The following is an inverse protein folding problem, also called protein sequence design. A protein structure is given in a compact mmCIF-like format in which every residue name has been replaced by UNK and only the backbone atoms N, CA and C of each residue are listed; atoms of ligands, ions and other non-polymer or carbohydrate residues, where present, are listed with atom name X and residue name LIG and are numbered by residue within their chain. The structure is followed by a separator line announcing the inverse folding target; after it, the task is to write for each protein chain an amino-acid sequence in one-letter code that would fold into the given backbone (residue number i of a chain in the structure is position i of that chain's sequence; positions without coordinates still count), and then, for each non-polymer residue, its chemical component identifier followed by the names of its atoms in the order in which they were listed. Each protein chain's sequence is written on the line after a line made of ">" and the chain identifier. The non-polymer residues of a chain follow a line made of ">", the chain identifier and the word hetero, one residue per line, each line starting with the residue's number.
data_IF_144886858895
#
_entry.id   IF_144886858895
#
_cell.length_a   1.000
_cell.length_b   1.000
_cell.length_c   1.000
_cell.angle_alpha   90.00
_cell.angle_beta   90.00
_cell.angle_gamma   90.00
#
_symmetry.space_group_name_H-M   'P 1'
#
loop_
_entity.id
_entity.type
_entity.pdbx_description
1 polymer ?
#
# COMPACT_ATOMS: atom_id res chain seq x y z
N UNK A 1 -43.75 -19.89 22.54
CA UNK A 1 -42.73 -19.20 22.84
C UNK A 1 -42.85 -17.54 21.93
N UNK A 2 -43.13 -16.60 22.44
CA UNK A 2 -43.37 -15.21 21.31
C UNK A 2 -42.15 -14.78 20.98
N UNK A 3 -42.46 -14.61 19.50
CA UNK A 3 -41.29 -13.39 18.79
C UNK A 3 -40.68 -12.44 19.15
N UNK A 4 -39.50 -12.09 19.46
CA UNK A 4 -39.16 -10.75 20.07
C UNK A 4 -39.18 -9.63 18.43
N UNK A 5 -39.48 -8.50 18.86
CA UNK A 5 -38.93 -7.81 17.76
C UNK A 5 -37.63 -7.02 17.74
N UNK A 6 -37.26 -6.21 17.44
CA UNK A 6 -35.67 -6.09 17.11
C UNK A 6 -35.50 -4.93 18.32
N UNK A 7 -36.38 -4.21 18.38
CA UNK A 7 -36.20 -2.92 20.14
C UNK A 7 -36.13 -3.68 21.07
N UNK A 8 -37.00 -5.26 21.16
CA UNK A 8 -36.93 -6.16 22.19
C UNK A 8 -35.37 -6.51 22.78
N UNK A 9 -34.82 -6.96 21.52
CA UNK A 9 -33.84 -7.58 20.97
C UNK A 9 -32.45 -6.69 21.87
N UNK A 10 -32.46 -5.51 21.35
CA UNK A 10 -31.89 -4.30 21.45
C UNK A 10 -31.41 -4.46 23.02
N UNK A 11 -33.04 -3.90 23.14
CA UNK A 11 -33.37 -3.59 25.00
C UNK A 11 -32.47 -4.74 25.55
N UNK A 12 -32.25 -5.91 25.26
CA UNK A 12 -31.68 -7.40 26.00
C UNK A 12 -30.67 -7.78 25.82
N UNK A 13 -30.20 -7.51 24.57
CA UNK A 13 -29.05 -7.44 24.33
C UNK A 13 -27.98 -6.68 25.00
N UNK A 14 -28.32 -5.54 26.18
CA UNK A 14 -27.80 -4.24 26.63
C UNK A 14 -27.42 -3.54 25.84
N UNK A 15 -27.89 -2.90 24.45
CA UNK A 15 -27.28 -1.81 23.43
C UNK A 15 -26.44 -2.37 22.46
N UNK A 16 -26.24 -3.99 21.86
CA UNK A 16 -25.52 -4.41 21.14
C UNK A 16 -26.17 -4.92 19.61
N UNK A 17 -25.78 -3.85 18.70
CA UNK A 17 -26.57 -3.91 17.56
C UNK A 17 -25.48 -4.28 16.78
N UNK A 18 -26.21 -6.00 16.25
CA UNK A 18 -25.59 -6.49 15.62
C UNK A 18 -25.44 -5.83 13.86
N UNK A 19 -26.66 -5.68 13.19
CA UNK A 19 -26.25 -4.84 12.22
C UNK A 19 -24.74 -3.90 12.09
N UNK A 20 -24.99 -2.99 13.12
CA UNK A 20 -23.70 -1.75 13.40
C UNK A 20 -22.96 -2.62 13.30
N UNK A 21 -22.59 -3.61 14.38
CA UNK A 21 -21.35 -4.79 14.43
C UNK A 21 -21.16 -5.33 12.89
N UNK A 22 -21.67 -5.88 12.46
CA UNK A 22 -21.79 -6.16 11.05
C UNK A 22 -21.04 -4.89 10.11
N UNK A 23 -21.60 -3.76 10.11
CA UNK A 23 -21.03 -3.06 9.22
C UNK A 23 -19.82 -2.30 9.65
N UNK A 24 -19.51 -2.48 11.00
CA UNK A 24 -18.57 -2.01 10.99
C UNK A 24 -17.07 -2.72 10.37
N UNK A 25 -17.44 -3.94 10.60
CA UNK A 25 -16.47 -5.15 10.02
C UNK A 25 -16.05 -4.91 7.82
N UNK A 26 -17.39 -4.90 8.04
CA UNK A 26 -17.68 -4.36 6.40
C UNK A 26 -16.83 -3.17 5.97
N UNK A 27 -16.78 -1.80 6.88
CA UNK A 27 -16.16 -1.03 6.27
C UNK A 27 -14.87 -1.42 6.94
N UNK A 28 -14.51 -1.64 7.69
CA UNK A 28 -12.74 -2.58 8.05
C UNK A 28 -12.25 -2.63 6.95
N UNK A 29 -12.78 -3.37 6.10
CA UNK A 29 -12.27 -4.54 5.30
C UNK A 29 -12.58 -3.83 4.13
N UNK A 30 -13.21 -3.01 3.76
CA UNK A 30 -13.17 -2.33 2.45
C UNK A 30 -12.19 -1.14 2.54
N UNK A 31 -12.19 -0.98 3.90
CA UNK A 31 -11.15 0.29 3.53
C UNK A 31 -9.41 0.19 3.89
N UNK A 32 -9.33 -1.44 4.80
CA UNK A 32 -8.41 -1.83 4.36
C UNK A 32 -7.70 -2.57 3.15
N UNK A 33 -8.66 -2.63 2.51
CA UNK A 33 -8.55 -3.60 1.14
C UNK A 33 -8.08 -2.45 0.32
N UNK A 34 -8.69 -1.07 0.25
CA UNK A 34 -8.29 -0.06 -0.61
C UNK A 34 -7.21 0.62 -0.42
N UNK A 35 -6.33 0.79 0.60
CA UNK A 35 -5.32 1.12 1.33
C UNK A 35 -4.49 0.20 0.51
N UNK A 36 -4.34 -1.27 1.11
CA UNK A 36 -3.57 -2.21 0.60
C UNK A 36 -3.77 -2.19 -0.89
N UNK A 37 -4.27 -1.72 -1.64
CA UNK A 37 -4.62 -1.99 -3.55
C UNK A 37 -3.41 -0.21 -3.92
N UNK A 38 -3.97 0.57 -3.07
CA UNK A 38 -3.37 1.61 -3.18
C UNK A 38 -1.47 1.29 -3.25
N UNK A 39 -1.56 0.95 -1.84
CA UNK A 39 0.39 0.64 -1.63
C UNK A 39 0.69 -0.30 -3.03
N UNK A 40 -0.02 -1.94 -3.13
CA UNK A 40 0.52 -2.31 -4.07
C UNK A 40 0.80 -2.01 -5.57
N UNK A 41 -0.22 -0.96 -6.14
CA UNK A 41 -0.38 0.45 -7.26
C UNK A 41 1.11 0.80 -7.27
N UNK A 42 0.85 1.76 -5.92
CA UNK A 42 2.06 2.21 -6.58
C UNK A 42 3.85 1.96 -6.45
N UNK A 43 3.82 1.16 -5.47
CA UNK A 43 5.01 0.20 -5.10
C UNK A 43 5.35 -0.16 -5.92
N UNK A 44 4.55 -1.45 -6.88
CA UNK A 44 4.77 -1.97 -8.21
C UNK A 44 5.42 -0.71 -9.19
N UNK A 45 4.90 0.70 -9.40
CA UNK A 45 5.33 1.51 -10.47
C UNK A 45 6.59 1.75 -9.98
N UNK A 46 6.90 2.17 -8.50
CA UNK A 46 7.80 2.77 -7.96
C UNK A 46 9.27 1.42 -8.43
N UNK A 47 9.07 0.28 -7.90
CA UNK A 47 9.54 -0.68 -8.76
C UNK A 47 10.03 -0.65 -10.29
N UNK A 48 9.09 -0.64 -10.86
CA UNK A 48 8.41 -1.12 -12.24
C UNK A 48 9.95 0.66 -13.22
N UNK A 49 9.74 1.96 -12.38
CA UNK A 49 10.23 2.63 -12.86
C UNK A 49 11.63 2.38 -12.25
N UNK A 50 12.49 1.80 -10.69
CA UNK A 50 13.91 1.84 -10.81
C UNK A 50 14.44 0.98 -11.90
N UNK A 51 13.81 0.05 -12.56
CA UNK A 51 14.60 -1.27 -13.25
C UNK A 51 14.35 -0.36 -14.75
N UNK A 52 13.56 0.44 -15.17
CA UNK A 52 13.73 0.91 -16.55
C UNK A 52 14.94 1.89 -16.34
N UNK A 53 14.47 2.94 -15.31
CA UNK A 53 16.06 3.89 -15.16
C UNK A 53 17.34 3.47 -14.87
N UNK A 54 17.57 2.33 -13.94
CA UNK A 54 18.85 0.99 -14.30
C UNK A 54 18.97 0.76 -15.60
N UNK A 55 17.84 0.27 -16.18
CA UNK A 55 18.78 -0.10 -17.76
C UNK A 55 18.67 0.88 -19.01
N UNK A 56 18.40 1.99 -18.58
CA UNK A 56 19.04 2.81 -19.35
C UNK A 56 19.94 3.72 -18.56
N UNK A 57 20.60 3.57 -17.91
CA UNK A 57 21.89 3.47 -17.39
C UNK A 57 23.28 2.39 -17.65
N UNK A 58 22.60 1.57 -17.68
CA UNK A 58 23.04 0.66 -17.75
C UNK A 58 23.45 0.55 -19.69
N UNK A 59 22.02 0.73 -20.60
CA UNK A 59 22.37 0.96 -21.98
C UNK A 59 23.72 2.02 -22.29
N UNK A 60 23.74 3.21 -21.52
CA UNK A 60 24.71 4.44 -21.74
C UNK A 60 26.18 3.42 -21.70
N UNK A 61 26.37 2.89 -20.55
CA UNK A 61 27.70 2.18 -19.88
C UNK A 61 27.85 1.40 -21.57
N UNK A 62 27.37 0.48 -22.24
CA UNK A 62 27.35 -0.23 -23.13
C UNK A 62 27.74 0.41 -24.06
N UNK A 63 27.26 1.79 -24.63
CA UNK A 63 26.93 1.84 -25.69
C UNK A 63 28.29 3.52 -25.82
N UNK A 64 29.28 3.25 -25.13
CA UNK A 64 30.05 4.06 -24.37
C UNK A 64 29.88 5.44 -24.50
N UNK A 65 28.44 5.82 -23.74
CA UNK A 65 27.87 7.16 -23.78
C UNK A 65 28.15 7.80 -22.34
N UNK A 66 28.30 6.66 -21.55
CA UNK A 66 28.95 6.39 -19.89
C UNK A 66 30.22 5.48 -19.75
N UNK A 67 31.11 5.72 -19.06
CA UNK A 67 31.93 5.29 -18.51
C UNK A 67 31.58 4.49 -16.74
N UNK A 68 32.22 3.45 -16.59
CA UNK A 68 31.80 2.41 -15.33
C UNK A 68 31.44 3.47 -14.12
N UNK A 69 32.71 4.40 -14.21
CA UNK A 69 32.17 5.21 -12.31
C UNK A 69 31.14 6.01 -12.68
N UNK A 70 30.65 6.81 -13.75
CA UNK A 70 29.46 7.23 -13.74
C UNK A 70 28.56 6.55 -13.58
N UNK A 71 28.36 5.01 -14.65
CA UNK A 71 27.28 4.07 -14.36
C UNK A 71 27.06 3.72 -12.74
N UNK A 72 28.09 3.35 -12.32
CA UNK A 72 27.76 2.77 -11.18
C UNK A 72 27.10 3.78 -10.17
N UNK A 73 27.52 5.17 -10.32
CA UNK A 73 27.07 6.54 -9.46
C UNK A 73 25.37 6.29 -9.68
N UNK A 74 24.92 6.11 -11.41
CA UNK A 74 23.75 6.76 -11.09
C UNK A 74 22.77 5.32 -11.06
N UNK A 75 23.26 4.28 -11.34
CA UNK A 75 23.07 2.64 -10.78
C UNK A 75 22.31 2.89 -9.06
N UNK A 76 22.95 3.45 -8.24
CA UNK A 76 23.73 3.13 -6.99
C UNK A 76 22.41 4.02 -6.52
N UNK A 77 22.40 5.44 -7.32
CA UNK A 77 21.52 6.73 -7.09
C UNK A 77 19.87 6.31 -7.37
N UNK A 78 19.81 5.63 -8.26
CA UNK A 78 18.35 5.00 -9.08
C UNK A 78 18.07 4.07 -7.76
N UNK A 79 18.89 3.22 -7.39
CA UNK A 79 18.31 2.25 -5.89
C UNK A 79 17.92 2.48 -4.88
N UNK A 80 18.50 3.75 -4.48
CA UNK A 80 18.82 4.50 -3.27
C UNK A 80 17.37 5.41 -3.02
N UNK A 81 16.78 5.76 -4.59
CA UNK A 81 15.88 6.63 -4.23
C UNK A 81 14.37 5.65 -4.76
N UNK A 82 14.54 4.47 -5.07
CA UNK A 82 13.72 4.01 -5.07
C UNK A 82 13.56 2.81 -3.97
N UNK A 83 14.57 2.77 -3.27
CA UNK A 83 14.10 1.63 -1.68
C UNK A 83 13.87 3.26 -0.78
N UNK A 84 14.11 4.52 -0.84
CA UNK A 84 13.22 4.89 -0.09
C UNK A 84 12.40 5.65 -0.55
N UNK A 85 11.92 6.01 -1.81
CA UNK A 85 10.27 5.90 -2.29
C UNK A 85 9.55 4.39 -1.46
N UNK A 86 9.85 3.23 -1.65
CA UNK A 86 9.15 2.09 -1.46
C UNK A 86 9.52 2.58 0.35
N UNK A 87 10.15 2.74 0.58
CA UNK A 87 9.57 3.14 2.18
C UNK A 87 8.91 3.55 2.42
N UNK A 88 9.10 5.24 1.86
CA UNK A 88 7.50 6.30 2.00
C UNK A 88 6.07 5.56 2.03
N UNK A 89 6.24 4.71 1.18
CA UNK A 89 4.89 4.47 0.60
C UNK A 89 4.55 3.25 1.50
N UNK A 90 5.66 2.31 1.76
CA UNK A 90 5.07 1.39 3.07
C UNK A 90 4.62 2.37 4.46
N UNK A 91 5.39 3.41 4.81
CA UNK A 91 5.03 4.37 5.79
C UNK A 91 3.26 4.75 5.90
N UNK A 92 3.12 5.18 4.44
CA UNK A 92 1.77 5.50 4.13
C UNK A 92 0.48 4.44 4.84
N UNK A 93 0.66 3.70 3.89
CA UNK A 93 -0.01 2.26 4.07
C UNK A 93 0.26 2.08 5.21
N UNK A 94 0.81 1.71 6.28
CA UNK A 94 0.49 1.37 7.70
C UNK A 94 0.26 2.34 8.21
N UNK A 95 0.17 3.81 8.22
CA UNK A 95 -0.71 5.03 8.84
C UNK A 95 -1.78 4.87 8.52
N UNK A 96 -2.32 4.41 7.47
CA UNK A 96 -3.99 4.12 6.47
C UNK A 96 -4.28 3.24 7.75
N UNK A 97 -3.90 2.31 7.36
CA UNK A 97 -4.59 0.86 8.38
C UNK A 97 -4.71 1.19 9.98
N UNK A 98 -3.77 2.07 10.60
CA UNK A 98 -3.81 1.86 12.15
C UNK A 98 -4.19 3.23 12.27
N UNK A 99 -4.79 4.24 11.31
CA UNK A 99 -5.34 5.52 12.09
C UNK A 99 -6.89 5.51 11.54
#
# INVERSE_FOLDING_TARGET
>A
MKELTIGEMESISGGFNLLGFANSITSFIVDNGNYLSDFITSAGATIANAIVNDTVEFAKFLTGASDWENYVAASNENWSNAVHNLSGEWNTFTNSITA
#
